data_IF_349641468720
#
_entry.id   IF_349641468720
#
_cell.length_a   1.000
_cell.length_b   1.000
_cell.length_c   1.000
_cell.angle_alpha   90.00
_cell.angle_beta   90.00
_cell.angle_gamma   90.00
#
_symmetry.space_group_name_H-M   'P 1'
#
loop_
_entity.id
_entity.type
_entity.pdbx_description
1 polymer ?
#
# COMPACT_ATOMS: atom_id res chain seq x y z
N UNK A 1 -22.68 -14.30 -0.79
CA UNK A 1 -21.39 -14.61 -1.44
C UNK A 1 -20.88 -13.24 -1.94
N UNK A 2 -19.94 -12.78 -1.02
CA UNK A 2 -18.86 -11.28 -1.83
C UNK A 2 -18.20 -12.18 -2.84
N UNK A 3 -18.34 -11.67 -4.23
CA UNK A 3 -17.84 -11.99 -5.38
C UNK A 3 -16.21 -11.16 -5.31
N UNK A 4 -15.32 -11.14 -5.87
CA UNK A 4 -13.90 -10.65 -6.10
C UNK A 4 -14.11 -8.94 -6.89
N UNK A 5 -15.19 -9.45 -7.76
CA UNK A 5 -15.80 -7.78 -7.83
C UNK A 5 -16.44 -6.74 -6.67
N UNK A 6 -16.42 -7.27 -5.92
CA UNK A 6 -17.00 -6.67 -4.64
C UNK A 6 -15.88 -5.59 -4.37
N UNK A 7 -14.60 -6.81 -3.89
CA UNK A 7 -13.54 -6.01 -3.55
C UNK A 7 -12.99 -5.54 -4.21
N UNK A 8 -12.80 -5.43 -5.77
CA UNK A 8 -12.36 -4.71 -6.50
C UNK A 8 -13.33 -3.43 -6.71
N UNK A 9 -14.43 -3.23 -6.02
CA UNK A 9 -14.99 -2.25 -6.02
C UNK A 9 -14.69 -1.12 -4.64
N UNK A 10 -14.48 -1.83 -3.62
CA UNK A 10 -14.05 -1.50 -2.81
C UNK A 10 -12.61 -1.09 -2.57
N UNK A 11 -12.00 -1.94 -3.61
CA UNK A 11 -10.26 -1.54 -3.41
C UNK A 11 -10.27 -0.04 -4.23
N UNK A 12 -10.70 -0.04 -5.16
CA UNK A 12 -10.43 0.83 -6.15
C UNK A 12 -11.45 2.31 -5.62
N UNK A 13 -12.65 1.78 -4.72
CA UNK A 13 -13.14 3.22 -3.85
C UNK A 13 -12.06 3.83 -2.96
N UNK A 14 -11.38 2.45 -2.34
CA UNK A 14 -10.62 3.50 -1.02
C UNK A 14 -9.23 3.82 -1.97
N UNK A 15 -8.96 3.37 -2.72
CA UNK A 15 -7.87 3.87 -3.33
C UNK A 15 -7.80 5.56 -4.02
N UNK A 16 -9.19 5.61 -4.76
CA UNK A 16 -9.93 6.60 -5.37
C UNK A 16 -9.96 7.92 -4.35
N UNK A 17 -10.73 7.67 -3.47
CA UNK A 17 -11.10 8.22 -1.38
C UNK A 17 -10.08 8.40 -0.95
N UNK A 18 -9.04 7.89 -0.89
CA UNK A 18 -7.86 8.11 -0.13
C UNK A 18 -6.63 8.20 -1.33
N UNK A 19 -6.08 10.05 -1.43
CA UNK A 19 -4.59 10.09 -1.85
C UNK A 19 -3.50 9.29 -1.73
N UNK A 20 -3.72 8.73 -0.73
CA UNK A 20 -2.54 8.40 0.30
C UNK A 20 -3.54 7.31 0.71
N UNK A 21 -2.93 5.83 -0.18
CA UNK A 21 -3.37 4.62 0.50
C UNK A 21 -1.91 3.50 0.42
N UNK A 22 -2.33 2.69 1.51
CA UNK A 22 -1.20 1.23 1.91
C UNK A 22 -1.91 0.67 2.26
N UNK A 23 -1.67 -0.77 1.48
CA UNK A 23 -1.78 -2.34 1.38
C UNK A 23 -0.89 -3.20 2.52
N UNK A 24 -0.75 -3.48 3.56
CA UNK A 24 -0.08 -4.24 4.39
C UNK A 24 -1.05 -5.49 4.55
N UNK A 25 -0.07 -6.25 5.17
CA UNK A 25 -0.15 -7.52 6.24
C UNK A 25 0.07 -7.65 7.46
N UNK A 26 -0.46 -7.83 8.53
CA UNK A 26 0.35 -7.92 9.49
C UNK A 26 1.49 -8.71 9.89
N UNK A 27 1.38 -9.94 8.96
CA UNK A 27 2.30 -11.42 9.18
C UNK A 27 3.13 -10.98 8.63
N UNK A 28 3.86 -9.81 7.78
CA UNK A 28 4.58 -9.26 6.45
C UNK A 28 5.76 -8.91 7.22
N UNK A 29 6.99 -9.17 7.38
CA UNK A 29 8.01 -8.37 8.00
C UNK A 29 8.32 -7.29 7.29
N UNK A 30 8.38 -7.14 6.37
CA UNK A 30 8.44 -5.72 5.00
C UNK A 30 7.55 -5.05 5.20
N UNK A 31 6.31 -5.02 5.48
CA UNK A 31 5.57 -4.12 5.87
C UNK A 31 5.97 -3.29 7.37
N UNK A 32 6.58 -3.94 8.17
CA UNK A 32 6.77 -3.10 9.42
C UNK A 32 7.72 -2.46 9.20
N UNK A 33 8.69 -2.54 8.52
CA UNK A 33 10.20 -1.40 7.90
C UNK A 33 9.72 -0.51 7.29
N UNK A 34 8.22 -0.82 6.13
CA UNK A 34 7.93 0.31 5.57
C UNK A 34 7.14 1.55 6.18
N UNK A 35 6.30 0.56 7.93
CA UNK A 35 5.67 1.60 8.12
C UNK A 35 6.65 2.11 8.81
N UNK A 36 7.68 2.02 9.55
CA UNK A 36 8.85 2.27 10.16
C UNK A 36 9.61 3.65 9.68
N UNK A 37 9.57 3.15 8.55
CA UNK A 37 10.12 4.56 7.26
C UNK A 37 9.01 5.47 7.13
N UNK A 38 7.92 5.00 7.09
CA UNK A 38 6.81 6.14 6.47
C UNK A 38 6.65 7.03 8.21
N UNK A 39 6.97 6.05 9.70
CA UNK A 39 6.67 6.76 10.93
C UNK A 39 7.84 8.30 10.72
N UNK A 40 8.91 7.60 10.56
CA UNK A 40 10.21 8.32 10.72
C UNK A 40 9.90 9.59 9.94
N UNK A 41 9.27 9.87 8.50
CA UNK A 41 9.35 11.02 7.98
C UNK A 41 7.75 11.52 8.15
N UNK A 42 7.24 11.46 9.35
CA UNK A 42 5.52 11.68 9.89
C UNK A 42 4.87 11.64 9.13
N UNK A 43 4.69 10.86 7.80
CA UNK A 43 3.68 10.87 6.78
C UNK A 43 2.90 9.72 6.79
N UNK A 44 3.33 8.34 7.78
CA UNK A 44 2.28 7.76 8.06
C UNK A 44 0.76 7.59 8.42
N UNK A 45 0.73 8.15 8.96
CA UNK A 45 -0.05 9.43 9.57
C UNK A 45 -1.39 9.61 8.37
N UNK A 46 -0.29 10.16 7.01
CA UNK A 46 -1.47 10.89 6.27
C UNK A 46 -1.97 9.46 5.18
N UNK A 47 -1.09 8.37 5.40
CA UNK A 47 -1.59 6.78 4.75
C UNK A 47 -2.95 6.48 5.25
N UNK A 48 -3.91 6.02 4.22
CA UNK A 48 -4.46 5.09 4.79
C UNK A 48 -4.18 3.46 4.79
N UNK A 49 -4.12 2.98 5.63
CA UNK A 49 -3.21 1.80 5.77
C UNK A 49 -4.90 0.83 6.00
N UNK A 50 -4.58 -0.54 4.90
CA UNK A 50 -5.69 -1.89 5.19
C UNK A 50 -5.00 -2.45 5.58
N UNK A 51 -5.03 -3.71 6.47
CA UNK A 51 -4.28 -4.56 6.71
C UNK A 51 -5.28 -5.78 6.19
N UNK A 52 -4.99 -6.55 5.59
CA UNK A 52 -5.24 -7.82 5.03
C UNK A 52 -4.73 -8.64 5.98
N UNK A 53 -3.90 -8.87 6.24
CA UNK A 53 -3.33 -9.31 7.49
C UNK A 53 -3.94 -10.63 8.47
N UNK A 54 -4.76 -9.69 8.94
CA UNK A 54 -5.99 -10.22 10.00
C UNK A 54 -7.14 -11.09 9.32
N UNK A 55 -7.47 -10.85 7.71
CA UNK A 55 -8.23 -11.08 7.34
C UNK A 55 -8.29 -13.08 7.17
N UNK A 56 -9.37 -14.06 6.79
CA UNK A 56 -8.84 -15.10 6.61
C UNK A 56 -8.47 -15.25 5.33
N UNK A 57 -7.92 -16.48 4.96
CA UNK A 57 -6.75 -17.19 3.63
C UNK A 57 -7.89 -16.81 2.51
N UNK A 58 -8.86 -17.04 2.63
CA UNK A 58 -9.97 -16.87 1.64
C UNK A 58 -10.53 -15.33 0.75
N UNK A 59 -10.56 -14.44 1.92
CA UNK A 59 -10.47 -13.55 1.71
C UNK A 59 -8.82 -12.56 1.46
N UNK A 60 -8.31 -13.36 2.29
CA UNK A 60 -6.90 -12.49 1.65
C UNK A 60 -6.47 -12.74 0.22
N UNK A 61 -6.70 -14.22 0.02
CA UNK A 61 -6.92 -14.37 -1.33
C UNK A 61 -7.80 -13.61 -2.28
N UNK A 62 -8.47 -13.54 -2.09
CA UNK A 62 -9.77 -12.48 -2.67
C UNK A 62 -9.21 -11.03 -2.70
N UNK A 63 -8.48 -10.40 -1.69
CA UNK A 63 -8.67 -8.86 -1.67
C UNK A 63 -7.03 -8.84 -2.77
N UNK A 64 -6.30 -9.83 -2.52
CA UNK A 64 -5.09 -10.06 -3.58
C UNK A 64 -5.83 -9.92 -5.58
N UNK A 65 -6.65 -11.09 -5.37
CA UNK A 65 -6.51 -10.72 -6.64
C UNK A 65 -7.52 -9.44 -7.16
N UNK A 66 -8.70 -8.96 -6.51
CA UNK A 66 -9.04 -7.95 -6.56
C UNK A 66 -7.99 -6.70 -6.60
N UNK A 67 -6.96 -6.26 -5.64
CA UNK A 67 -5.94 -5.29 -5.87
C UNK A 67 -5.09 -5.57 -6.93
N UNK A 68 -5.09 -6.91 -7.36
CA UNK A 68 -4.12 -6.71 -8.53
C UNK A 68 -4.90 -6.63 -10.20
N UNK A 69 -6.28 -6.66 -9.68
CA UNK A 69 -6.88 -6.23 -11.23
C UNK A 69 -7.22 -4.83 -11.36
N UNK A 70 -7.08 -4.35 -10.29
CA UNK A 70 -7.48 -2.48 -10.08
C UNK A 70 -6.08 -2.19 -10.74
N UNK A 71 -4.93 -2.57 -9.87
CA UNK A 71 -4.08 -2.00 -9.60
C UNK A 71 -2.42 -2.60 -10.63
N UNK A 72 -2.73 -3.69 -11.12
CA UNK A 72 -1.60 -4.74 -12.13
C UNK A 72 -1.17 -4.92 -11.19
N UNK A 73 -0.87 -4.77 -9.71
CA UNK A 73 0.27 -5.49 -8.84
C UNK A 73 -0.21 -6.39 -8.06
N UNK A 74 0.54 -7.57 -6.93
CA UNK A 74 0.12 -8.28 -6.72
C UNK A 74 0.89 -8.51 -5.27
N UNK A 75 1.60 -7.70 -5.15
CA UNK A 75 2.63 -7.97 -3.66
C UNK A 75 2.44 -7.06 -2.77
N UNK A 76 2.94 -6.77 -1.89
CA UNK A 76 2.47 -6.49 -0.45
C UNK A 76 3.93 -6.31 -0.08
N UNK A 77 4.14 -5.53 1.05
CA UNK A 77 3.14 -3.93 1.11
C UNK A 77 3.44 -3.23 -0.33
N UNK A 78 2.25 -2.65 -0.55
CA UNK A 78 2.28 -1.78 -1.84
C UNK A 78 0.94 -0.31 -1.13
N UNK A 79 2.14 0.42 -1.58
CA UNK A 79 2.01 1.99 -1.40
C UNK A 79 1.43 2.22 -2.61
N UNK A 80 0.06 2.79 -2.68
CA UNK A 80 -0.59 4.17 -3.53
C UNK A 80 -0.89 5.13 -3.31
N UNK A 81 -0.23 6.39 -4.73
CA UNK A 81 -0.84 7.41 -4.05
C UNK A 81 -1.16 8.24 -5.45
N UNK A 82 -2.59 8.49 -5.32
CA UNK A 82 -3.51 8.81 -6.63
C UNK A 82 -4.09 8.26 -7.52
N UNK A 83 -4.21 6.91 -6.79
CA UNK A 83 -4.78 5.95 -7.69
C UNK A 83 -3.66 4.80 -8.13
N UNK A 84 -2.57 5.64 -7.94
CA UNK A 84 -1.59 4.48 -8.96
C UNK A 84 -0.86 4.09 -7.54
N UNK A 85 0.00 2.85 -8.40
CA UNK A 85 1.19 2.22 -7.68
C UNK A 85 2.16 3.33 -7.64
N UNK A 86 2.59 4.32 -6.24
CA UNK A 86 4.11 4.70 -5.86
C UNK A 86 5.04 3.81 -5.72
N UNK A 87 5.34 3.26 -4.64
CA UNK A 87 6.46 2.56 -4.20
C UNK A 87 5.80 0.78 -3.47
N UNK A 88 6.79 0.19 -3.53
CA UNK A 88 6.46 -1.40 -2.86
C UNK A 88 7.72 -1.15 -1.91
N UNK A 89 7.95 -2.28 -0.56
CA UNK A 89 9.01 -1.86 0.07
C UNK A 89 10.73 -2.21 -0.53
N UNK A 90 10.66 -2.62 -1.82
CA UNK A 90 12.05 -2.76 -2.66
C UNK A 90 12.26 -1.14 -2.58
N UNK A 91 10.88 -0.87 -3.41
CA UNK A 91 11.38 0.95 -3.51
C UNK A 91 11.29 1.94 -2.84
N UNK A 92 11.12 1.39 -1.51
CA UNK A 92 11.23 2.19 -0.02
C UNK A 92 13.19 1.85 0.65
N UNK A 93 13.46 0.68 0.49
CA UNK A 93 14.61 -0.16 0.10
C UNK A 93 15.80 1.14 -0.44
N UNK A 94 14.91 0.43 -1.81
CA UNK A 94 16.55 1.75 -2.57
C UNK A 94 16.32 2.67 -2.42
N UNK A 95 15.46 3.38 -2.33
CA UNK A 95 15.48 4.48 -1.99
C UNK A 95 16.14 5.07 -0.62
N UNK A 96 15.88 4.21 0.23
CA UNK A 96 16.56 4.70 1.35
C UNK A 96 18.60 4.58 1.05
N UNK A 97 18.50 3.36 0.92
CA UNK A 97 20.39 3.22 0.50
C UNK A 97 20.37 4.65 -0.27
N UNK A 98 19.62 4.59 -1.29
CA UNK A 98 19.95 6.20 -2.40
C UNK A 98 20.26 7.70 -1.26
N UNK A 99 19.64 7.70 -0.44
CA UNK A 99 19.16 8.51 0.06
C UNK A 99 18.18 9.46 -0.82
N UNK A 100 17.37 9.37 -1.79
CA UNK A 100 16.70 10.00 -2.27
C UNK A 100 15.06 9.74 -1.81
N UNK A 101 14.88 9.13 -1.15
CA UNK A 101 13.63 8.96 -0.48
C UNK A 101 12.73 9.58 0.18
N UNK A 102 13.43 11.11 0.49
CA UNK A 102 12.88 11.85 1.17
C UNK A 102 12.41 13.25 -0.33
N UNK A 103 13.52 13.19 -1.03
CA UNK A 103 13.19 13.77 -2.63
C UNK A 103 11.79 13.02 -2.92
N UNK A 104 11.49 11.69 -3.37
CA UNK A 104 10.35 10.85 -3.58
C UNK A 104 9.18 11.39 -2.94
N UNK A 105 9.40 10.94 -1.54
CA UNK A 105 8.16 11.91 -0.28
C UNK A 105 7.74 13.32 -1.24
N UNK A 106 8.58 14.07 -1.22
CA UNK A 106 8.20 15.95 -1.58
C UNK A 106 7.54 15.60 -2.57
N UNK A 107 8.12 14.96 -4.12
CA UNK A 107 7.56 14.83 -5.63
C UNK A 107 5.99 14.51 -5.18
N UNK A 108 5.87 13.42 -4.45
CA UNK A 108 5.07 12.78 -4.06
C UNK A 108 3.37 13.85 -3.24
N UNK A 109 4.36 15.00 -2.41
CA UNK A 109 3.36 15.59 -1.95
C UNK A 109 2.93 15.12 -0.20
N UNK A 110 3.67 14.50 0.05
CA UNK A 110 4.00 13.60 1.20
C UNK A 110 4.33 14.67 2.17
N UNK A 111 5.86 15.50 1.81
CA UNK A 111 6.59 16.53 2.41
C UNK A 111 6.34 17.74 2.03
#
# INVERSE_FOLDING_TARGET
>A
MSTVADYELKAKELISSNKFFQLIANWCPDCQYTNSILTKFDVLQRFKTLDIGDLPKDEQETWRVAFKNVTGSRNLPTIFIDGRIWATETEIHNCEDGNVLPAKFKEAGLL
#
